data_IF_403648672818
#
_entry.id   IF_403648672818
#
_cell.length_a   1.000
_cell.length_b   1.000
_cell.length_c   1.000
_cell.angle_alpha   90.00
_cell.angle_beta   90.00
_cell.angle_gamma   90.00
#
_symmetry.space_group_name_H-M   'P 1'
#
loop_
_entity.id
_entity.type
_entity.pdbx_description
1 polymer ?
#
# COMPACT_ATOMS: atom_id res chain seq x y z
N UNK A 1 32.55 -25.29 41.24
CA UNK A 1 31.53 -25.68 40.22
C UNK A 1 30.64 -24.42 39.96
N UNK A 2 30.09 -24.33 41.00
CA UNK A 2 28.90 -22.89 40.60
C UNK A 2 29.45 -21.91 40.30
N UNK A 3 30.96 -21.16 40.91
CA UNK A 3 31.07 -19.95 40.37
C UNK A 3 31.88 -19.89 38.73
N UNK A 4 31.76 -21.00 38.31
CA UNK A 4 32.18 -21.19 36.71
C UNK A 4 31.01 -20.64 36.16
N UNK A 5 30.30 -21.14 36.55
CA UNK A 5 28.40 -21.25 35.76
C UNK A 5 28.28 -19.58 35.75
N UNK A 6 28.66 -19.49 36.82
CA UNK A 6 27.94 -17.78 37.18
C UNK A 6 29.03 -16.63 36.34
N UNK A 7 30.41 -17.10 36.29
CA UNK A 7 31.08 -16.21 34.82
C UNK A 7 30.43 -16.44 33.36
N UNK A 8 30.22 -18.01 33.12
CA UNK A 8 29.90 -18.29 31.76
C UNK A 8 28.65 -17.66 31.91
N UNK A 9 27.70 -17.61 32.73
CA UNK A 9 26.49 -16.91 32.39
C UNK A 9 26.53 -15.07 32.58
N UNK A 10 27.11 -14.65 33.06
CA UNK A 10 27.43 -13.54 32.89
C UNK A 10 28.25 -13.21 31.55
N UNK A 11 28.94 -13.74 30.92
CA UNK A 11 29.70 -13.60 29.24
C UNK A 11 28.61 -13.79 29.01
N UNK A 12 27.87 -14.99 28.97
CA UNK A 12 26.94 -14.76 27.80
C UNK A 12 25.82 -13.32 28.11
N UNK A 13 25.26 -12.85 28.78
CA UNK A 13 24.85 -11.80 29.17
C UNK A 13 25.09 -10.38 28.24
N UNK A 14 26.83 -10.52 28.49
CA UNK A 14 27.80 -9.37 28.26
C UNK A 14 27.64 -9.54 26.55
N UNK A 15 27.73 -10.65 26.04
CA UNK A 15 27.92 -10.75 24.26
C UNK A 15 26.33 -10.48 23.68
N UNK A 16 24.93 -10.85 24.75
CA UNK A 16 23.90 -10.09 23.78
C UNK A 16 23.52 -8.99 24.03
N UNK A 17 24.00 -8.28 25.15
CA UNK A 17 24.09 -6.39 25.37
C UNK A 17 24.91 -6.09 23.93
N UNK A 18 25.89 -6.67 23.57
CA UNK A 18 26.98 -5.53 22.76
C UNK A 18 26.08 -6.32 21.51
N UNK A 19 25.59 -7.20 21.05
CA UNK A 19 25.39 -7.46 19.92
C UNK A 19 23.73 -6.41 19.62
N UNK A 20 23.24 -6.25 20.72
CA UNK A 20 21.70 -5.51 20.82
C UNK A 20 22.07 -4.00 21.03
N UNK A 21 23.04 -3.23 20.84
CA UNK A 21 23.79 -2.60 20.78
C UNK A 21 24.42 -1.85 19.56
N UNK A 22 24.49 -2.89 18.50
CA UNK A 22 25.28 -2.83 17.33
C UNK A 22 24.15 -2.53 16.31
N UNK A 23 23.44 -3.18 15.96
CA UNK A 23 21.92 -3.30 16.04
C UNK A 23 21.39 -2.05 15.79
N UNK A 24 20.93 -1.52 16.88
CA UNK A 24 20.67 -0.28 17.21
C UNK A 24 21.28 0.95 16.60
N UNK A 25 22.43 0.82 16.76
CA UNK A 25 23.15 1.11 15.76
C UNK A 25 22.84 2.23 14.18
N UNK A 26 22.87 0.88 13.71
CA UNK A 26 22.29 0.74 12.36
C UNK A 26 20.53 1.62 12.19
N UNK A 27 19.88 1.26 12.80
CA UNK A 27 18.78 1.64 12.69
C UNK A 27 18.72 3.25 12.87
N UNK A 28 19.31 3.94 14.17
CA UNK A 28 19.18 4.98 14.11
C UNK A 28 20.10 6.10 13.09
N UNK A 29 21.07 5.20 12.02
CA UNK A 29 21.95 5.61 11.19
C UNK A 29 20.70 5.73 10.19
N UNK A 30 20.34 4.78 9.89
CA UNK A 30 19.44 4.87 8.82
C UNK A 30 17.90 5.73 9.19
N UNK A 31 17.56 6.01 10.32
CA UNK A 31 16.48 7.31 10.92
C UNK A 31 16.81 8.62 10.29
N UNK A 32 18.52 8.58 10.71
CA UNK A 32 18.93 9.90 10.85
C UNK A 32 19.22 10.35 9.12
N UNK A 33 19.58 9.24 7.66
CA UNK A 33 19.61 9.33 6.74
C UNK A 33 18.25 9.69 6.25
N UNK A 34 17.01 9.29 6.54
CA UNK A 34 15.52 9.10 6.32
C UNK A 34 15.41 10.47 6.27
N UNK A 35 15.68 10.84 7.53
CA UNK A 35 14.96 12.27 8.24
C UNK A 35 16.00 13.65 7.37
N UNK A 36 17.13 13.13 6.82
CA UNK A 36 17.79 14.09 6.21
C UNK A 36 16.97 14.36 5.00
N UNK A 37 16.75 13.25 4.34
CA UNK A 37 16.35 13.07 2.77
C UNK A 37 14.79 13.80 3.06
N UNK A 38 14.06 13.75 3.92
CA UNK A 38 13.00 14.49 3.98
C UNK A 38 12.78 15.83 4.32
N UNK A 39 13.83 16.07 5.26
CA UNK A 39 14.35 17.81 5.43
C UNK A 39 14.53 18.60 4.15
N UNK A 40 15.16 18.00 2.98
CA UNK A 40 15.71 18.00 1.65
C UNK A 40 14.32 18.32 0.76
N UNK A 41 13.37 18.83 0.93
CA UNK A 41 12.36 19.02 -0.42
C UNK A 41 12.58 19.83 -2.01
N UNK A 42 13.76 20.33 -1.69
CA UNK A 42 14.33 21.40 -3.09
C UNK A 42 14.88 19.99 -4.03
N UNK A 43 14.66 19.11 -3.37
CA UNK A 43 15.31 17.38 -4.81
C UNK A 43 14.37 16.23 -3.83
N UNK A 44 13.69 15.30 -4.42
CA UNK A 44 13.94 14.42 -4.10
C UNK A 44 15.24 13.18 -3.85
N UNK A 45 16.51 13.55 -2.68
CA UNK A 45 17.50 12.89 -2.46
C UNK A 45 17.40 11.19 -2.36
N UNK A 46 17.28 10.57 -3.60
CA UNK A 46 16.96 9.36 -3.79
C UNK A 46 18.37 8.61 -2.75
N UNK A 47 19.67 9.36 -2.54
CA UNK A 47 20.92 8.92 -2.10
C UNK A 47 20.70 8.90 -1.22
N UNK A 48 20.20 9.76 -0.14
CA UNK A 48 19.97 9.31 1.64
C UNK A 48 18.71 8.42 1.98
N UNK A 49 18.08 8.47 1.19
CA UNK A 49 16.64 6.53 0.98
C UNK A 49 17.92 6.07 0.79
N UNK A 50 18.29 5.73 -0.45
CA UNK A 50 19.47 4.46 -0.45
C UNK A 50 20.35 4.26 0.37
N UNK A 51 21.25 5.44 1.39
CA UNK A 51 21.83 4.98 2.53
C UNK A 51 21.07 4.45 3.50
N UNK A 52 19.62 5.06 4.11
CA UNK A 52 18.66 4.26 4.95
C UNK A 52 18.61 3.01 4.84
N UNK A 53 18.24 2.59 3.49
CA UNK A 53 18.12 1.20 3.23
C UNK A 53 19.13 0.68 3.44
N UNK A 54 20.28 0.84 3.13
CA UNK A 54 21.13 -0.10 3.43
C UNK A 54 21.93 0.02 4.88
N UNK A 55 21.96 0.78 6.22
CA UNK A 55 21.56 0.72 7.19
C UNK A 55 20.57 -0.27 7.58
N UNK A 56 19.03 0.24 7.41
CA UNK A 56 17.98 -0.96 7.85
C UNK A 56 18.47 -2.39 7.31
N UNK A 57 18.89 -2.76 6.17
CA UNK A 57 19.07 -3.95 6.16
C UNK A 57 20.38 -4.61 7.23
N UNK A 58 21.20 -4.03 7.39
CA UNK A 58 22.11 -4.39 8.28
C UNK A 58 21.77 -4.40 9.78
N UNK A 59 20.85 -3.66 10.16
CA UNK A 59 19.99 -3.97 11.26
C UNK A 59 19.29 -5.07 10.88
N UNK A 60 18.44 -5.54 10.54
CA UNK A 60 17.69 -6.50 9.98
C UNK A 60 18.75 -8.02 9.67
N UNK A 61 19.92 -8.10 9.14
CA UNK A 61 20.79 -8.93 9.20
C UNK A 61 21.46 -9.19 10.63
N UNK A 62 21.31 -8.79 11.61
CA UNK A 62 21.63 -8.77 13.07
C UNK A 62 20.34 -9.25 13.24
N UNK A 63 19.17 -8.60 13.46
CA UNK A 63 18.11 -9.34 14.16
C UNK A 63 16.72 -9.21 12.82
N UNK A 64 16.42 -10.30 12.52
CA UNK A 64 15.66 -10.79 11.42
C UNK A 64 14.27 -10.31 11.67
N UNK A 65 13.56 -10.35 11.25
CA UNK A 65 12.07 -9.81 11.13
C UNK A 65 11.48 -9.17 12.32
N UNK A 66 12.43 -7.58 12.66
CA UNK A 66 12.17 -6.52 13.25
C UNK A 66 10.94 -6.07 12.95
N UNK A 67 9.65 -5.88 13.28
CA UNK A 67 8.20 -5.12 12.61
C UNK A 67 8.97 -3.55 12.14
N UNK A 68 9.39 -3.29 13.07
CA UNK A 68 9.45 -1.72 13.22
C UNK A 68 10.93 -1.58 11.53
N UNK A 69 11.73 -2.30 11.98
CA UNK A 69 13.12 -2.40 10.77
C UNK A 69 12.51 -2.54 9.82
N UNK A 70 11.66 -3.41 9.93
CA UNK A 70 10.92 -3.96 8.23
C UNK A 70 9.75 -2.96 7.72
N UNK A 71 9.32 -2.09 8.70
CA UNK A 71 8.55 -0.67 8.32
C UNK A 71 9.27 0.17 7.78
N UNK A 72 10.30 0.33 8.38
CA UNK A 72 11.42 1.84 7.87
C UNK A 72 12.03 1.18 6.44
N UNK A 73 11.95 -0.14 6.26
CA UNK A 73 13.11 -0.46 5.26
C UNK A 73 11.62 -0.10 4.07
N UNK A 74 10.28 -0.84 4.32
CA UNK A 74 9.82 -0.95 3.15
C UNK A 74 9.38 0.67 3.12
N UNK A 75 9.21 1.73 3.74
CA UNK A 75 9.13 3.24 3.70
C UNK A 75 10.28 3.75 2.81
N UNK A 76 11.58 3.16 3.32
CA UNK A 76 12.99 3.74 2.51
C UNK A 76 12.53 3.10 1.10
N UNK A 77 12.15 2.00 0.90
CA UNK A 77 11.97 1.96 -0.90
C UNK A 77 11.46 2.40 -1.42
N UNK A 78 9.94 2.89 -0.99
CA UNK A 78 9.18 3.43 -1.19
C UNK A 78 8.93 4.70 -1.74
N UNK A 79 10.04 5.68 -1.13
CA UNK A 79 10.83 7.01 -0.85
C UNK A 79 11.45 6.75 -2.38
N UNK A 80 12.44 5.83 -2.68
CA UNK A 80 13.13 5.28 -3.98
C UNK A 80 12.72 5.43 -5.03
N UNK A 81 11.07 4.53 -5.07
CA UNK A 81 10.40 4.48 -6.25
C UNK A 81 10.53 3.01 -6.19
N UNK A 82 11.54 1.99 -5.42
CA UNK A 82 11.09 0.74 -5.20
C UNK A 82 10.22 0.12 -4.93
N UNK A 83 8.74 0.48 -5.83
CA UNK A 83 7.59 0.08 -5.77
C UNK A 83 7.14 -1.36 -5.23
N UNK A 84 8.03 -2.03 -6.09
CA UNK A 84 7.13 -3.38 -6.18
C UNK A 84 8.64 -4.58 -5.02
N UNK A 85 10.05 -3.74 -4.43
CA UNK A 85 10.51 -4.06 -3.54
C UNK A 85 9.51 -4.06 -2.47
N UNK A 86 8.89 -3.10 -2.50
CA UNK A 86 8.17 -2.35 -1.11
C UNK A 86 7.02 -2.74 -0.71
N UNK A 87 6.09 -2.98 -2.15
CA UNK A 87 5.32 -3.55 -1.47
C UNK A 87 4.92 -5.04 -1.03
N UNK A 88 6.35 -5.83 -1.66
CA UNK A 88 6.95 -7.38 -1.38
C UNK A 88 7.08 -7.27 0.10
N UNK A 89 7.85 -5.88 0.59
CA UNK A 89 8.04 -5.92 2.17
C UNK A 89 6.89 -5.89 2.92
N UNK A 90 6.02 -5.00 2.38
CA UNK A 90 4.86 -4.90 3.30
C UNK A 90 4.37 -5.74 3.54
N UNK A 91 3.60 -6.99 2.44
CA UNK A 91 3.06 -7.92 2.20
C UNK A 91 3.64 -8.71 3.30
N UNK A 92 4.59 -9.01 3.13
CA UNK A 92 5.65 -10.22 3.99
C UNK A 92 5.13 -9.84 5.94
N UNK A 93 5.27 -7.76 6.09
CA UNK A 93 4.99 -7.66 7.19
C UNK A 93 2.98 -8.28 7.75
N UNK A 94 2.50 -8.01 6.54
CA UNK A 94 1.21 -8.26 6.45
C UNK A 94 0.80 -9.85 6.95
N UNK A 95 1.38 -10.50 6.34
CA UNK A 95 1.55 -11.95 6.56
C UNK A 95 1.75 -12.50 7.68
N UNK A 96 3.07 -12.11 8.09
CA UNK A 96 3.81 -12.52 9.79
C UNK A 96 3.02 -11.56 11.34
N UNK A 97 2.23 -10.38 10.84
CA UNK A 97 1.66 -9.78 12.26
C UNK A 97 0.49 -10.52 12.37
N UNK A 98 -0.24 -10.62 13.32
CA UNK A 98 -0.92 -11.03 14.33
C UNK A 98 -1.85 -9.76 14.73
N UNK A 99 -1.21 -8.77 15.21
CA UNK A 99 -1.91 -7.19 15.38
C UNK A 99 -2.69 -6.44 14.19
N UNK A 100 -3.76 -6.46 14.67
CA UNK A 100 -4.70 -5.60 13.40
C UNK A 100 -4.59 -4.43 13.00
N UNK A 101 -3.95 -3.59 14.03
CA UNK A 101 -3.72 -2.30 13.54
C UNK A 101 -2.20 -2.30 12.80
N UNK A 102 -0.96 -3.03 12.96
CA UNK A 102 -0.36 -3.33 12.47
C UNK A 102 -0.52 -3.82 11.18
N UNK A 103 -1.14 -4.99 10.96
CA UNK A 103 -1.27 -5.12 9.76
C UNK A 103 -2.58 -4.59 8.72
N UNK A 104 -3.13 -3.93 9.51
CA UNK A 104 -3.73 -2.63 8.44
C UNK A 104 -2.80 -1.79 7.73
N UNK A 105 -1.85 -1.09 8.81
CA UNK A 105 -0.64 0.00 8.39
C UNK A 105 -0.09 -0.48 7.09
N UNK A 106 0.44 -2.10 7.47
CA UNK A 106 1.10 -3.04 6.43
C UNK A 106 0.54 -2.99 5.11
N UNK A 107 -0.34 -3.39 4.69
CA UNK A 107 -1.50 -3.58 3.76
C UNK A 107 -1.81 -1.84 3.30
N UNK A 108 -2.00 -1.19 3.96
CA UNK A 108 -2.43 0.54 3.51
C UNK A 108 -0.83 0.87 2.79
N UNK A 109 0.31 0.50 3.51
CA UNK A 109 1.70 0.90 2.25
C UNK A 109 1.68 0.31 1.37
N UNK A 110 1.46 -1.55 1.56
CA UNK A 110 1.15 -2.09 0.66
C UNK A 110 0.54 -1.65 -0.87
N UNK A 111 -0.68 -1.15 -0.30
CA UNK A 111 -1.52 -0.34 -1.46
C UNK A 111 -0.84 0.73 -1.87
N UNK A 112 -0.65 1.67 -1.25
CA UNK A 112 0.20 3.20 -2.05
C UNK A 112 1.26 2.45 -2.48
N UNK A 113 2.07 1.20 -2.62
CA UNK A 113 3.15 1.23 -3.32
C UNK A 113 2.98 0.30 -4.69
N UNK A 114 1.41 -0.71 -4.55
CA UNK A 114 1.11 -1.15 -5.55
C UNK A 114 0.05 -0.16 -6.59
N UNK A 115 -0.36 0.93 -6.18
CA UNK A 115 -0.81 2.09 -6.68
C UNK A 115 0.17 2.80 -7.53
N UNK A 116 1.26 3.23 -6.39
CA UNK A 116 2.50 3.69 -7.50
C UNK A 116 3.23 3.04 -8.90
N UNK A 117 2.91 1.62 -8.71
CA UNK A 117 3.44 0.71 -9.72
C UNK A 117 2.12 0.85 -10.53
N UNK A 118 1.40 1.22 -10.58
CA UNK A 118 0.37 1.08 -11.20
C UNK A 118 -0.75 -0.10 -11.34
N UNK A 119 -0.07 -1.28 -10.22
CA UNK A 119 -1.21 -2.48 -10.04
C UNK A 119 -2.35 -2.16 -9.33
N UNK A 120 -3.17 -1.61 -10.32
CA UNK A 120 -4.31 -0.81 -9.64
C UNK A 120 -6.02 -2.26 -9.12
N UNK A 121 -5.76 -2.97 -9.47
CA UNK A 121 -6.50 -4.38 -8.76
C UNK A 121 -5.77 -4.69 -7.88
N UNK A 122 -4.39 -4.81 -8.15
CA UNK A 122 -3.76 -5.16 -6.57
C UNK A 122 -4.05 -4.19 -4.82
N UNK A 123 -4.19 -2.82 -5.71
CA UNK A 123 -3.46 -2.21 -4.99
C UNK A 123 -5.28 -1.93 -3.81
N UNK A 124 -6.31 -1.78 -4.81
CA UNK A 124 -8.01 -1.80 -4.33
C UNK A 124 -8.08 -3.47 -3.45
N UNK A 125 -7.50 -4.08 -4.11
CA UNK A 125 -7.56 -5.19 -3.02
C UNK A 125 -6.63 -5.14 -1.50
N UNK A 126 -5.56 -4.59 -1.62
CA UNK A 126 -4.61 -4.32 -0.48
C UNK A 126 -5.13 -3.20 0.78
N UNK A 127 -5.75 -2.14 -0.40
CA UNK A 127 -6.96 -1.11 0.58
C UNK A 127 -7.84 -1.75 1.05
N UNK A 128 -8.62 -2.26 0.58
CA UNK A 128 -9.96 -3.45 1.16
C UNK A 128 -10.14 -4.28 2.49
N UNK A 129 -8.21 -5.12 2.00
CA UNK A 129 -8.09 -5.82 3.17
C UNK A 129 -7.32 -4.91 4.94
N UNK A 130 -6.65 -3.69 4.53
CA UNK A 130 -6.19 -2.61 5.51
C UNK A 130 -7.51 -2.38 6.14
N UNK A 131 -8.74 -1.72 5.18
CA UNK A 131 -10.09 -1.33 5.87
C UNK A 131 -10.72 -2.34 6.74
N UNK A 132 -10.63 -4.13 6.39
CA UNK A 132 -11.18 -5.19 7.54
C UNK A 132 -10.33 -5.11 8.48
N UNK A 133 -8.98 -4.72 8.58
CA UNK A 133 -8.51 -4.63 9.97
C UNK A 133 -8.33 -3.72 10.28
N UNK A 134 -8.44 -2.34 9.98
CA UNK A 134 -8.83 -0.71 10.48
C UNK A 134 -10.16 -0.09 10.24
N UNK A 135 -11.62 -0.40 10.01
CA UNK A 135 -12.88 0.23 9.17
C UNK A 135 -12.68 1.87 9.53
N UNK A 136 -12.06 2.38 10.64
CA UNK A 136 -12.02 3.76 10.47
C UNK A 136 -10.77 4.39 10.01
N UNK A 137 -10.13 3.62 9.34
CA UNK A 137 -8.70 4.45 8.44
C UNK A 137 -9.35 5.35 7.35
N UNK A 138 -9.02 6.76 7.46
CA UNK A 138 -9.60 7.13 6.62
C UNK A 138 -8.97 7.75 5.69
N UNK A 139 -7.74 7.54 5.87
CA UNK A 139 -6.33 7.92 4.32
C UNK A 139 -6.64 6.14 3.48
N UNK A 140 -6.71 5.32 4.20
CA UNK A 140 -7.12 4.50 3.51
C UNK A 140 -8.46 4.29 2.72
N UNK A 141 -9.44 5.08 3.14
CA UNK A 141 -10.63 4.79 2.39
C UNK A 141 -10.38 5.83 1.60
N UNK A 142 -9.89 7.02 1.59
CA UNK A 142 -9.66 8.22 0.28
C UNK A 142 -8.66 7.43 -0.46
N UNK A 143 -7.35 6.69 -0.15
CA UNK A 143 -6.67 5.81 -1.63
C UNK A 143 -7.56 4.66 -1.98
N UNK A 144 -8.28 4.25 -1.50
CA UNK A 144 -9.42 3.32 -2.20
C UNK A 144 -9.76 3.98 -3.09
N UNK A 145 -10.61 5.28 -2.52
CA UNK A 145 -11.77 5.21 -3.88
C UNK A 145 -10.56 5.94 -4.62
N UNK A 146 -9.79 6.77 -4.56
CA UNK A 146 -8.44 7.58 -5.95
C UNK A 146 -8.34 6.30 -6.56
N UNK A 147 -8.04 4.73 -6.23
CA UNK A 147 -7.38 3.85 -6.97
C UNK A 147 -8.58 2.93 -7.67
N UNK A 148 -9.82 3.12 -7.38
CA UNK A 148 -11.05 2.80 -7.96
C UNK A 148 -11.28 3.24 -8.86
N UNK A 149 -10.81 4.55 -8.91
CA UNK A 149 -11.70 6.11 -9.71
C UNK A 149 -10.36 6.24 -10.85
N UNK A 150 -9.16 5.29 -10.42
CA UNK A 150 -7.79 5.29 -11.32
C UNK A 150 -8.10 4.24 -12.40
N UNK A 151 -8.77 2.82 -11.73
CA UNK A 151 -9.31 1.90 -12.37
C UNK A 151 -10.45 1.54 -13.51
N UNK A 152 -11.26 2.86 -13.16
CA UNK A 152 -12.41 3.36 -13.77
C UNK A 152 -11.71 3.85 -15.13
N UNK A 153 -11.37 4.64 -14.68
CA UNK A 153 -10.65 5.66 -16.01
C UNK A 153 -9.80 4.83 -16.87
N UNK A 154 -8.95 3.98 -16.52
CA UNK A 154 -8.12 2.98 -16.99
C UNK A 154 -9.39 2.05 -18.32
N UNK A 155 -10.33 1.56 -17.58
CA UNK A 155 -10.99 0.65 -18.24
C UNK A 155 -11.83 1.15 -19.51
N UNK A 156 -12.29 2.46 -19.02
CA UNK A 156 -12.97 3.31 -20.64
C UNK A 156 -12.23 3.61 -20.91
N UNK A 157 -10.59 3.83 -21.32
CA UNK A 157 -10.06 4.26 -21.94
C UNK A 157 -9.26 3.06 -22.72
N UNK A 158 -9.16 2.23 -22.19
CA UNK A 158 -9.64 0.79 -23.08
C UNK A 158 -10.47 0.93 -23.68
N UNK A 159 -11.50 0.33 -23.31
CA UNK A 159 -12.72 0.06 -24.21
C UNK A 159 -13.06 1.47 -25.46
N UNK A 160 -12.30 2.72 -24.81
CA UNK A 160 -12.44 3.76 -26.34
C UNK A 160 -11.38 3.16 -27.08
N UNK A 161 -10.07 2.85 -27.02
CA UNK A 161 -9.22 2.31 -27.45
C UNK A 161 -9.80 0.53 -28.68
N UNK A 162 -10.24 0.05 -28.15
CA UNK A 162 -10.69 -1.24 -28.65
C UNK A 162 -11.77 -0.86 -30.00
N UNK A 163 -12.99 0.23 -29.46
CA UNK A 163 -13.80 0.45 -30.35
C UNK A 163 -12.82 1.30 -31.49
N UNK A 164 -12.17 2.08 -31.12
CA UNK A 164 -11.34 2.62 -32.79
C UNK A 164 -10.23 1.33 -33.19
N UNK A 165 -9.80 0.25 -32.44
CA UNK A 165 -9.32 -0.06 -33.72
C UNK A 165 -10.26 -0.92 -34.64
N UNK A 166 -11.29 -1.54 -33.81
CA UNK A 166 -12.68 -2.36 -34.47
C UNK A 166 -13.42 -1.22 -35.40
N UNK A 167 -13.21 0.06 -35.23
CA UNK A 167 -13.38 1.22 -36.92
C UNK A 167 -12.98 1.42 -37.96
N UNK A 168 -11.72 1.21 -37.47
CA UNK A 168 -10.43 1.67 -38.05
C UNK A 168 -10.13 0.07 -39.45
N UNK A 169 -10.54 -1.15 -38.68
CA UNK A 169 -10.77 -2.54 -39.10
C UNK A 169 -11.65 -2.66 -40.63
N UNK A 170 -12.85 -1.92 -40.53
CA UNK A 170 -13.81 -1.45 -41.51
C UNK A 170 -13.71 -0.24 -42.18
N UNK A 171 -12.67 0.75 -42.03
CA UNK A 171 -11.95 1.95 -43.12
C UNK A 171 -11.62 1.89 -43.98
N UNK A 172 -10.43 0.76 -44.07
CA UNK A 172 -9.44 0.79 -44.62
C UNK A 172 -9.68 0.82 -46.57
N UNK A 173 -11.14 1.01 -46.87
CA UNK A 173 -11.19 1.48 -48.08
C UNK A 173 -11.11 2.63 -48.69
N UNK A 174 -11.52 4.03 -47.75
CA UNK A 174 -11.91 5.24 -48.34
C UNK A 174 -10.87 6.14 -47.17
N UNK A 175 -10.48 6.75 -47.73
CA UNK A 175 -9.90 8.52 -47.55
C UNK A 175 -8.46 8.89 -47.17
N UNK A 176 -7.65 8.67 -47.99
CA UNK A 176 -6.60 9.61 -48.35
C UNK A 176 -7.29 11.05 -48.18
N UNK A 177 -7.26 11.38 -47.05
CA UNK A 177 -7.38 13.71 -46.95
C UNK A 177 -8.69 14.15 -45.73
N UNK A 178 -7.55 14.38 -44.75
CA UNK A 178 -8.23 15.22 -43.79
C UNK A 178 -7.22 15.13 -42.91
N UNK A 179 -5.59 15.38 -42.85
CA UNK A 179 -5.24 15.71 -41.64
C UNK A 179 -4.70 16.59 -41.60
N UNK A 180 -5.09 18.13 -40.83
CA UNK A 180 -4.46 19.06 -40.31
C UNK A 180 -5.31 20.07 -39.78
N UNK A 181 -6.60 19.81 -39.10
CA UNK A 181 -7.37 20.54 -38.16
C UNK A 181 -7.21 20.37 -36.96
N UNK A 182 -6.94 19.21 -36.36
CA UNK A 182 -7.66 18.35 -34.95
C UNK A 182 -6.86 18.70 -33.62
N UNK A 183 -5.88 19.44 -34.16
CA UNK A 183 -4.70 19.47 -33.36
C UNK A 183 -4.55 20.53 -32.00
N UNK A 184 -5.11 21.82 -32.75
CA UNK A 184 -5.17 22.94 -31.36
C UNK A 184 -6.66 22.73 -30.80
N UNK A 185 -7.72 21.92 -31.10
CA UNK A 185 -8.82 21.79 -29.91
C UNK A 185 -8.45 21.24 -29.44
N UNK A 186 -7.43 20.12 -29.20
CA UNK A 186 -6.98 18.71 -28.39
C UNK A 186 -6.60 19.38 -26.72
N UNK A 187 -5.37 20.28 -27.15
CA UNK A 187 -5.05 20.79 -25.87
C UNK A 187 -6.22 21.87 -24.75
N UNK A 188 -6.71 22.89 -25.38
CA UNK A 188 -7.87 23.82 -24.42
C UNK A 188 -8.79 22.74 -24.16
N UNK A 189 -9.47 21.85 -24.75
CA UNK A 189 -10.20 20.91 -23.89
C UNK A 189 -9.84 20.34 -22.66
N UNK A 190 -8.43 19.29 -22.31
CA UNK A 190 -8.18 19.01 -21.73
C UNK A 190 -7.25 19.62 -20.58
N UNK A 191 -7.10 20.89 -20.48
CA UNK A 191 -6.90 22.29 -19.14
C UNK A 191 -8.38 22.30 -18.66
N UNK A 192 -9.40 22.64 -19.35
CA UNK A 192 -10.79 22.57 -18.83
C UNK A 192 -11.57 21.02 -18.16
N UNK A 193 -11.31 20.04 -18.70
CA UNK A 193 -11.71 18.79 -18.40
C UNK A 193 -10.46 18.63 -16.69
N UNK A 194 -9.32 19.06 -17.03
CA UNK A 194 -9.00 19.06 -15.08
C UNK A 194 -8.78 19.63 -14.00
N UNK A 195 -9.47 21.16 -14.68
CA UNK A 195 -10.08 21.43 -13.53
C UNK A 195 -11.83 21.33 -13.23
N UNK A 196 -12.94 20.57 -14.03
CA UNK A 196 -14.18 20.41 -13.47
C UNK A 196 -13.45 19.38 -12.88
N UNK A 197 -12.55 18.31 -13.27
CA UNK A 197 -12.80 17.06 -12.29
C UNK A 197 -12.32 17.10 -11.36
N UNK A 198 -11.63 17.96 -10.81
CA UNK A 198 -10.96 18.46 -9.42
C UNK A 198 -12.03 19.01 -8.35
N UNK A 199 -13.47 19.48 -8.88
CA UNK A 199 -14.72 19.54 -8.44
C UNK A 199 -15.64 18.46 -7.98
N UNK A 200 -15.34 17.46 -8.91
CA UNK A 200 -16.38 16.04 -8.99
C UNK A 200 -15.91 15.50 -7.90
N UNK A 201 -14.65 15.76 -7.91
CA UNK A 201 -14.15 14.19 -7.09
C UNK A 201 -14.48 14.26 -5.68
N UNK A 202 -14.67 15.48 -5.06
CA UNK A 202 -15.32 15.69 -3.65
C UNK A 202 -16.93 15.18 -3.66
N UNK A 203 -17.67 15.38 -4.21
CA UNK A 203 -18.93 14.83 -4.23
C UNK A 203 -19.28 13.30 -4.76
N UNK A 204 -18.27 12.98 -5.39
CA UNK A 204 -18.36 11.82 -5.78
C UNK A 204 -17.46 10.84 -4.80
N UNK A 205 -16.59 11.14 -3.86
CA UNK A 205 -15.81 10.47 -3.17
C UNK A 205 -16.66 9.75 -1.86
N UNK A 206 -18.12 11.54 -1.46
CA UNK A 206 -18.55 11.07 -0.32
C UNK A 206 -19.55 10.22 -0.43
N UNK A 207 -19.85 10.20 -1.90
CA UNK A 207 -21.15 9.21 -2.30
C UNK A 207 -20.35 7.95 -2.60
N UNK A 208 -19.14 7.44 -2.87
CA UNK A 208 -18.73 6.47 -2.77
C UNK A 208 -17.96 5.81 -1.36
N UNK A 209 -18.26 6.55 -0.52
CA UNK A 209 -16.99 6.50 0.97
C UNK A 209 -19.05 6.17 1.82
N UNK A 210 -20.03 6.61 1.44
CA UNK A 210 -21.35 6.55 2.00
C UNK A 210 -21.96 5.02 1.10
N UNK A 211 -21.85 4.66 -0.14
CA UNK A 211 -21.60 3.53 -0.82
C UNK A 211 -21.00 2.01 0.10
N UNK A 212 -19.39 2.59 0.41
CA UNK A 212 -18.95 1.53 1.24
C UNK A 212 -19.15 1.30 2.33
N UNK A 213 -19.37 2.23 2.73
CA UNK A 213 -19.76 1.71 4.47
C UNK A 213 -21.33 1.57 4.43
N UNK A 214 -22.14 1.28 3.77
CA UNK A 214 -23.26 0.57 3.41
C UNK A 214 -23.04 -0.81 2.82
N UNK A 215 -22.37 -1.19 1.91
CA UNK A 215 -21.86 -2.29 1.85
C UNK A 215 -20.95 -3.31 2.94
N UNK A 216 -20.07 -2.00 3.89
CA UNK A 216 -19.74 -3.06 4.83
C UNK A 216 -20.30 -3.31 5.75
N UNK A 217 -21.42 -2.17 5.99
CA UNK A 217 -22.40 -2.93 6.95
C UNK A 217 -23.10 -4.30 6.74
N UNK A 218 -23.63 -4.10 5.43
CA UNK A 218 -24.66 -5.33 4.99
C UNK A 218 -23.60 -6.66 5.09
N UNK A 219 -22.22 -6.57 4.75
CA UNK A 219 -20.90 -7.28 5.29
C UNK A 219 -20.79 -7.95 6.48
N UNK A 220 -20.86 -6.98 7.19
CA UNK A 220 -20.86 -7.17 8.84
C UNK A 220 -22.45 -8.07 9.69
N UNK A 221 -23.25 -7.34 9.06
CA UNK A 221 -24.55 -8.38 9.47
C UNK A 221 -24.28 -9.57 8.61
N UNK A 222 -24.03 -9.44 7.60
CA UNK A 222 -24.22 -10.99 7.11
C UNK A 222 -22.79 -11.67 7.58
N UNK A 223 -22.02 -11.66 8.18
CA UNK A 223 -20.82 -12.27 9.01
C UNK A 223 -21.82 -12.67 10.44
N UNK A 224 -22.11 -11.16 11.02
CA UNK A 224 -23.08 -11.64 12.01
C UNK A 224 -23.82 -12.83 12.44
N UNK A 225 -24.77 -12.88 11.29
CA UNK A 225 -25.86 -14.01 10.79
C UNK A 225 -24.72 -15.53 10.90
N UNK A 226 -23.77 -15.32 10.21
CA UNK A 226 -23.37 -16.79 9.52
C UNK A 226 -22.46 -16.87 11.03
N UNK A 227 -22.21 -16.23 11.96
CA UNK A 227 -21.51 -16.43 13.38
C UNK A 227 -22.68 -17.02 14.21
N UNK A 228 -23.96 -16.11 13.95
CA UNK A 228 -25.17 -16.88 15.25
C UNK A 228 -25.37 -18.52 14.51
N UNK A 229 -25.34 -18.25 13.61
CA UNK A 229 -26.14 -20.13 13.28
C UNK A 229 -24.40 -20.84 13.57
N UNK A 230 -23.65 -20.57 13.52
CA UNK A 230 -22.73 -21.38 13.39
C UNK A 230 -22.21 -21.69 15.31
N UNK A 231 -23.06 -20.91 16.08
CA UNK A 231 -23.07 -20.68 17.62
C UNK A 231 -24.12 -21.71 17.72
N UNK A 232 -25.27 -21.34 17.29
CA UNK A 232 -26.60 -22.23 17.23
C UNK A 232 -26.35 -23.87 16.97
N UNK A 233 -25.80 -24.13 15.88
CA UNK A 233 -25.09 -25.35 15.30
C UNK A 233 -24.35 -26.09 16.42
N UNK A 234 -23.43 -25.53 16.87
CA UNK A 234 -22.41 -25.86 18.14
C UNK A 234 -23.34 -25.87 19.17
N UNK A 235 -24.38 -25.63 19.91
CA UNK A 235 -25.19 -25.85 20.74
C UNK A 235 -26.12 -26.67 21.03
N UNK A 236 -26.87 -27.57 19.72
CA UNK A 236 -27.44 -28.39 19.25
C UNK A 236 -26.60 -29.75 19.18
N UNK A 237 -25.52 -29.99 18.94
CA UNK A 237 -24.64 -30.78 19.47
C UNK A 237 -23.97 -31.34 20.52
N UNK A 238 -23.93 -30.22 21.29
CA UNK A 238 -23.70 -30.58 22.91
C UNK A 238 -25.08 -30.99 23.86
N UNK A 239 -26.26 -31.15 23.36
CA UNK A 239 -27.11 -31.73 24.20
C UNK A 239 -27.65 -32.87 23.73
N UNK A 240 -26.89 -33.49 23.15
CA UNK A 240 -26.92 -35.24 22.70
C UNK A 240 -25.30 -35.42 23.79
#
# INVERSE_FOLDING_TARGET
MKRGYILVMLLMVWVTVIQAQNERKFVRQGNKYYEAALKDTSRLDTAQFNRAEIEYRKALEKKPDDPKWDFNLGDALYKQKKFEESSEKFKDIADRTVDKTEKSRALHNMGNSLLMNNKLDESITAYKEALRNNPSDLETKYNLLYAMNMKKKQDEEKKKQDQKKDKDKDQDKDKEKEKNKDQQNKDQQKQQQQEQQSKISKQNAEQMLQALENDEKKTQEKVKKIQALKAQSKKVEKDW
#
